data_IF_247065263993
#
_entry.id   IF_247065263993
#
_cell.length_a   1.000
_cell.length_b   1.000
_cell.length_c   1.000
_cell.angle_alpha   90.00
_cell.angle_beta   90.00
_cell.angle_gamma   90.00
#
_symmetry.space_group_name_H-M   'P 1'
#
loop_
_entity.id
_entity.type
_entity.pdbx_description
1 polymer ?
#
# COMPACT_ATOMS: atom_id res chain seq x y z
N UNK A 1 -6.73 -31.50 5.78
CA UNK A 1 -8.51 -30.90 6.68
C UNK A 1 -8.37 -29.21 5.42
N UNK A 2 -9.32 -29.08 4.52
CA UNK A 2 -9.64 -27.99 4.21
C UNK A 2 -9.58 -26.49 5.64
N UNK A 3 -9.19 -26.29 4.95
CA UNK A 3 -8.93 -24.92 5.69
C UNK A 3 -10.05 -24.13 5.58
N UNK A 4 -10.92 -23.86 6.56
CA UNK A 4 -12.32 -22.96 6.54
C UNK A 4 -12.10 -21.86 5.99
N UNK A 5 -12.06 -21.45 4.68
CA UNK A 5 -11.35 -20.75 3.93
C UNK A 5 -12.52 -19.25 4.44
N UNK A 6 -11.80 -18.62 5.74
CA UNK A 6 -12.74 -17.65 6.35
C UNK A 6 -12.31 -15.81 4.97
N UNK A 7 -13.83 -15.74 5.02
CA UNK A 7 -13.85 -14.60 4.05
C UNK A 7 -12.86 -13.79 4.11
N UNK A 8 -12.03 -13.74 2.95
CA UNK A 8 -10.78 -11.94 3.25
C UNK A 8 -11.65 -11.24 3.97
N UNK A 9 -10.66 -10.37 4.61
CA UNK A 9 -10.94 -9.23 5.02
C UNK A 9 -10.80 -7.77 3.73
N UNK A 10 -12.12 -7.28 3.58
CA UNK A 10 -11.86 -6.03 2.50
C UNK A 10 -11.51 -5.32 3.28
N UNK A 11 -9.73 -4.68 2.64
CA UNK A 11 -9.71 -3.11 3.37
C UNK A 11 -9.84 -2.00 1.94
N UNK A 12 -10.13 -0.50 2.68
CA UNK A 12 -10.26 0.46 1.74
C UNK A 12 -8.70 0.80 1.75
N UNK A 13 -8.17 0.80 0.64
CA UNK A 13 -6.84 1.06 0.47
C UNK A 13 -6.45 1.47 -0.99
N UNK A 14 -5.18 1.74 -1.11
CA UNK A 14 -4.79 1.05 -2.51
C UNK A 14 -3.36 0.67 -2.05
N UNK A 15 -2.75 -0.42 -2.44
CA UNK A 15 -1.56 -1.30 -2.83
C UNK A 15 -0.48 -1.22 -3.94
N UNK A 16 0.76 -1.27 -3.32
CA UNK A 16 1.62 -1.52 -4.79
C UNK A 16 2.66 -2.42 -4.64
N UNK A 17 3.50 -3.07 -5.45
CA UNK A 17 4.93 -3.51 -4.82
C UNK A 17 6.05 -2.72 -5.88
N UNK A 18 7.16 -2.23 -4.72
CA UNK A 18 8.24 -1.86 -5.10
C UNK A 18 9.16 -2.34 -4.90
N UNK A 19 10.11 -2.64 -5.62
CA UNK A 19 10.76 -4.14 -5.82
C UNK A 19 10.48 -5.35 -5.47
N UNK A 20 10.82 -5.86 -4.38
CA UNK A 20 9.98 -7.53 -3.66
C UNK A 20 8.88 -6.77 -2.51
N UNK A 21 8.87 -5.65 -2.32
CA UNK A 21 7.85 -5.28 -1.10
C UNK A 21 6.84 -4.36 -1.42
N UNK A 22 5.79 -4.91 -0.88
CA UNK A 22 4.39 -4.61 -0.77
C UNK A 22 4.47 -3.60 0.56
N UNK A 23 3.71 -2.88 -0.31
CA UNK A 23 3.61 -1.18 0.47
C UNK A 23 1.67 -1.16 0.79
N UNK A 24 0.76 -1.03 1.64
CA UNK A 24 -0.43 -0.68 1.67
C UNK A 24 -0.57 0.36 2.25
N UNK A 25 -1.49 1.73 0.88
CA UNK A 25 -1.66 2.50 1.94
C UNK A 25 -3.10 2.89 1.98
N UNK A 26 -3.02 2.94 3.17
CA UNK A 26 -4.79 3.25 4.48
C UNK A 26 -4.89 4.98 4.41
N UNK A 27 -6.14 5.57 4.76
CA UNK A 27 -6.35 6.34 4.94
C UNK A 27 -7.96 6.77 4.72
N UNK A 28 -8.27 8.06 5.16
CA UNK A 28 -9.70 8.36 4.52
C UNK A 28 -9.76 8.50 3.15
N UNK A 29 -11.29 8.90 3.27
CA UNK A 29 -11.66 8.69 1.65
C UNK A 29 -11.04 10.41 1.26
N UNK A 30 -10.20 10.44 -0.43
CA UNK A 30 -10.06 12.00 -0.34
C UNK A 30 -8.12 12.42 0.20
N UNK A 31 -8.24 11.23 0.93
CA UNK A 31 -6.55 11.31 1.30
C UNK A 31 -5.33 11.36 0.68
N UNK A 32 -5.72 10.60 -0.79
CA UNK A 32 -5.13 11.09 -1.97
C UNK A 32 -4.12 9.40 -2.02
N UNK A 33 -4.72 8.70 -1.22
CA UNK A 33 -3.98 7.49 -1.43
C UNK A 33 -3.59 6.65 -3.00
N UNK A 34 -4.55 6.77 -3.99
CA UNK A 34 -4.33 6.61 -5.35
C UNK A 34 -3.12 7.69 -5.60
N UNK A 35 -3.37 9.00 -5.79
CA UNK A 35 -2.45 10.05 -5.83
C UNK A 35 -1.06 9.95 -5.79
N UNK A 36 -0.46 9.14 -4.39
CA UNK A 36 0.72 8.72 -3.93
C UNK A 36 1.08 7.39 -4.51
N UNK A 37 0.25 6.55 -4.30
CA UNK A 37 0.58 5.50 -5.33
C UNK A 37 0.95 5.54 -6.81
N UNK A 38 0.38 6.46 -7.48
CA UNK A 38 0.29 6.36 -8.59
C UNK A 38 2.09 7.36 -9.18
N UNK A 39 2.28 8.22 -7.75
CA UNK A 39 3.17 9.04 -7.61
C UNK A 39 4.78 8.33 -7.38
N UNK A 40 4.31 7.22 -6.78
CA UNK A 40 5.16 5.95 -6.36
C UNK A 40 6.06 5.20 -7.38
N UNK A 41 4.93 4.64 -8.37
CA UNK A 41 4.80 3.74 -9.65
C UNK A 41 5.61 5.19 -10.54
N UNK A 42 5.33 6.33 -10.81
CA UNK A 42 6.25 6.84 -12.03
C UNK A 42 7.52 7.47 -11.35
N UNK A 43 7.51 7.40 -10.14
CA UNK A 43 9.16 7.31 -9.45
C UNK A 43 9.87 6.33 -9.62
N UNK A 44 9.26 4.78 -9.40
CA UNK A 44 10.62 4.08 -9.13
C UNK A 44 10.41 3.66 -10.97
N UNK A 45 9.49 4.24 -11.91
CA UNK A 45 9.75 3.41 -13.04
C UNK A 45 10.64 4.71 -14.19
N UNK A 46 10.62 5.90 -13.29
CA UNK A 46 12.11 6.74 -14.23
C UNK A 46 13.62 6.47 -13.62
N UNK A 47 13.44 5.86 -12.73
CA UNK A 47 15.08 5.14 -11.75
C UNK A 47 14.82 3.91 -12.44
N UNK A 48 14.40 3.21 -13.58
CA UNK A 48 14.63 1.52 -13.73
C UNK A 48 14.17 0.82 -12.45
N UNK A 49 13.65 0.81 -11.55
CA UNK A 49 13.12 0.15 -10.23
C UNK A 49 11.92 -0.48 -10.60
N UNK A 50 11.71 -1.93 -10.37
CA UNK A 50 10.34 -2.88 -10.30
C UNK A 50 9.60 -1.83 -9.59
N UNK A 51 8.38 -1.54 -9.85
CA UNK A 51 7.17 -1.54 -9.37
C UNK A 51 5.32 -2.09 -10.42
N UNK A 52 4.58 -2.33 -9.45
CA UNK A 52 3.14 -2.56 -9.93
C UNK A 52 2.09 -2.48 -8.94
N UNK A 53 0.85 -1.92 -9.92
CA UNK A 53 -0.12 -1.83 -8.69
C UNK A 53 -0.25 -2.97 -8.48
N UNK A 54 -1.03 -3.45 -6.94
CA UNK A 54 -1.42 -4.47 -6.34
C UNK A 54 -3.26 -4.40 -6.48
N UNK A 55 -3.47 -3.27 -5.98
CA UNK A 55 -5.11 -2.96 -6.40
C UNK A 55 -5.27 -1.37 -5.66
N UNK A 56 -6.09 -0.94 -6.27
CA UNK A 56 -6.81 0.49 -5.74
C UNK A 56 -8.27 0.46 -5.57
N UNK A 57 -8.47 1.24 -4.39
CA UNK A 57 -10.03 1.19 -3.91
C UNK A 57 -10.44 0.01 -2.30
N UNK A 58 -9.89 -1.16 -3.18
CA UNK A 58 -10.53 -2.69 -2.43
C UNK A 58 -9.47 -3.39 -2.54
N UNK A 59 -9.04 -4.16 -1.63
CA UNK A 59 -7.93 -5.02 -1.36
C UNK A 59 -8.69 -6.16 -0.25
N UNK A 60 -8.46 -7.75 -0.86
CA UNK A 60 -9.14 -8.81 -0.41
C UNK A 60 -7.33 -9.02 0.61
N UNK A 61 -8.02 -9.22 2.14
CA UNK A 61 -6.58 -9.50 2.58
C UNK A 61 -6.71 -10.65 3.25
N UNK A 62 -5.59 -11.53 3.43
CA UNK A 62 -5.75 -13.07 4.06
C UNK A 62 -4.17 -12.98 4.97
N UNK A 63 -4.13 -13.32 6.11
CA UNK A 63 -3.03 -14.22 6.87
C UNK A 63 -2.42 -15.55 6.34
N UNK A 64 -1.57 -15.43 5.52
CA UNK A 64 -1.09 -16.87 5.19
C UNK A 64 0.33 -17.27 5.42
N UNK A 65 0.77 -18.39 6.91
CA UNK A 65 1.89 -18.34 7.37
C UNK A 65 2.58 -17.57 8.26
N UNK A 66 1.78 -16.40 8.84
CA UNK A 66 1.81 -15.65 9.68
C UNK A 66 2.37 -13.74 8.57
N UNK A 67 1.96 -14.01 7.57
CA UNK A 67 2.34 -12.93 6.67
C UNK A 67 1.00 -12.37 6.03
N UNK A 68 0.88 -11.10 5.81
CA UNK A 68 -0.31 -10.43 5.36
C UNK A 68 -0.25 -10.52 3.70
N UNK A 69 -1.16 -11.36 2.85
CA UNK A 69 -0.98 -11.46 1.67
C UNK A 69 -2.74 -10.86 1.11
N UNK A 70 -2.26 -9.56 0.53
CA UNK A 70 -3.47 -8.93 -0.03
C UNK A 70 -3.42 -9.34 -1.36
N UNK A 71 -4.59 -9.00 -2.18
CA UNK A 71 -5.37 -9.63 -3.54
C UNK A 71 -6.01 -8.56 -4.12
N UNK A 72 -5.90 -7.73 -5.28
CA UNK A 72 -6.71 -7.65 -5.84
C UNK A 72 -8.29 -8.12 -6.23
N UNK A 73 -9.53 -7.07 -5.93
CA UNK A 73 -10.72 -8.23 -6.38
C UNK A 73 -10.90 -7.91 -8.06
N UNK A 74 -11.04 -9.48 -8.52
CA UNK A 74 -10.85 -9.74 -10.05
C UNK A 74 -11.36 -8.12 -10.57
N UNK A 75 -12.37 -7.97 -9.99
CA UNK A 75 -13.31 -7.03 -11.01
C UNK A 75 -12.74 -5.81 -11.14
N UNK A 76 -11.80 -4.88 -10.27
CA UNK A 76 -11.54 -3.74 -10.55
C UNK A 76 -9.81 -4.66 -10.67
N UNK A 77 -9.01 -5.72 -10.90
CA UNK A 77 -7.34 -6.27 -10.82
C UNK A 77 -7.12 -5.02 -12.25
N UNK A 78 -5.69 -4.37 -12.36
CA UNK A 78 -5.35 -3.77 -13.16
C UNK A 78 -5.76 -2.51 -13.43
N UNK A 79 -6.87 -1.92 -12.79
CA UNK A 79 -7.84 -0.51 -12.73
C UNK A 79 -7.11 0.38 -11.74
N UNK A 80 -7.10 1.51 -12.10
CA UNK A 80 -6.66 2.47 -10.84
C UNK A 80 -7.59 3.79 -11.18
N UNK A 81 -8.26 4.08 -10.42
CA UNK A 81 -8.99 5.78 -10.15
C UNK A 81 -8.38 6.84 -10.74
N UNK A 82 -8.40 7.56 -11.66
CA UNK A 82 -7.99 8.65 -11.89
C UNK A 82 -8.91 9.38 -11.63
N UNK A 83 -8.42 10.59 -10.45
CA UNK A 83 -9.66 11.58 -10.63
C UNK A 83 -9.90 12.16 -11.55
N UNK A 84 -11.03 12.84 -11.85
CA UNK A 84 -11.52 13.70 -13.28
C UNK A 84 -11.48 13.04 -14.42
N UNK A 85 -10.81 11.41 -14.48
CA UNK A 85 -10.28 11.04 -16.06
C UNK A 85 -11.06 9.44 -15.70
N UNK A 86 -11.24 8.90 -14.67
CA UNK A 86 -12.12 7.08 -14.51
C UNK A 86 -11.38 6.22 -14.51
N UNK A 87 -11.40 5.22 -14.39
CA UNK A 87 -10.85 3.91 -14.75
C UNK A 87 -9.76 4.13 -15.47
N UNK A 88 -8.25 3.27 -15.12
CA UNK A 88 -7.19 3.45 -16.23
C UNK A 88 -6.98 2.17 -15.98
N UNK A 89 -6.07 1.37 -17.04
CA UNK A 89 -5.19 0.25 -17.01
C UNK A 89 -3.51 1.07 -16.62
N UNK A 90 -3.17 -0.05 -15.61
CA UNK A 90 -2.19 -0.22 -15.29
C UNK A 90 -1.64 -1.57 -15.08
N UNK A 91 -0.36 -1.63 -15.18
CA UNK A 91 0.99 -2.99 -15.38
C UNK A 91 0.33 -3.23 -13.53
N UNK A 92 0.41 -4.50 -13.09
CA UNK A 92 -0.60 -4.83 -12.08
C UNK A 92 -0.19 -6.20 -11.89
N UNK A 93 0.13 -6.78 -10.73
CA UNK A 93 0.69 -8.29 -9.76
C UNK A 93 -1.44 -8.42 -8.86
N UNK A 94 -1.68 -9.79 -9.64
CA UNK A 94 -2.94 -10.24 -8.93
C UNK A 94 -2.93 -10.60 -7.42
N UNK A 95 -1.49 -10.53 -6.56
CA UNK A 95 -1.40 -10.74 -5.25
C UNK A 95 0.16 -10.23 -4.91
N UNK A 96 0.19 -10.18 -3.77
CA UNK A 96 1.47 -9.55 -2.62
C UNK A 96 1.11 -9.93 -1.63
N UNK A 97 2.77 -9.95 -1.23
CA UNK A 97 2.69 -10.31 0.76
C UNK A 97 2.96 -8.65 0.82
N UNK A 98 2.19 -7.77 2.21
CA UNK A 98 2.71 -6.55 2.35
C UNK A 98 3.78 -6.75 3.56
N UNK A 99 4.31 -5.77 3.31
CA UNK A 99 5.35 -5.54 4.37
C UNK A 99 5.89 -4.05 5.30
N UNK A 100 4.79 -3.48 4.71
CA UNK A 100 4.57 -1.64 4.54
C UNK A 100 3.19 -1.34 4.99
N UNK A 101 2.61 -0.76 5.86
CA UNK A 101 1.28 0.15 5.66
C UNK A 101 2.03 1.48 6.21
N UNK A 102 1.13 2.51 5.30
CA UNK A 102 1.09 3.86 5.05
C UNK A 102 -0.08 4.13 5.16
N UNK A 103 -0.18 5.19 6.63
CA UNK A 103 -1.23 5.71 6.79
C UNK A 103 -1.03 7.03 6.48
N UNK A 104 -2.29 7.60 5.33
CA UNK A 104 -2.49 8.93 5.35
C UNK A 104 -3.17 9.56 6.45
N UNK A 105 -2.91 10.51 7.25
CA UNK A 105 -3.03 10.84 8.18
C UNK A 105 -3.21 12.47 7.96
N UNK A 106 -4.32 13.27 9.29
CA UNK A 106 -4.21 14.92 9.39
C UNK A 106 -2.98 15.66 9.49
N UNK A 107 -2.82 16.52 8.96
CA UNK A 107 -1.66 17.16 9.50
C UNK A 107 -0.95 17.25 11.02
N UNK A 108 -2.12 17.40 11.86
CA UNK A 108 -2.35 17.80 13.35
C UNK A 108 -1.54 16.54 14.23
N UNK A 109 -1.53 15.28 13.30
CA UNK A 109 -1.44 14.08 13.81
C UNK A 109 0.01 13.14 13.68
N UNK A 110 0.86 13.87 12.61
CA UNK A 110 1.91 13.87 12.17
C UNK A 110 2.79 14.14 13.23
N UNK A 111 3.66 13.17 13.84
CA UNK A 111 4.89 13.85 14.69
C UNK A 111 6.05 13.88 13.90
N UNK A 112 6.49 14.77 14.71
CA UNK A 112 7.79 15.60 14.00
C UNK A 112 9.13 14.55 13.93
N UNK A 113 9.37 13.63 14.35
CA UNK A 113 10.04 12.17 14.70
C UNK A 113 9.15 10.88 14.82
N UNK A 114 9.14 9.77 13.76
CA UNK A 114 8.02 8.69 13.97
C UNK A 114 8.86 7.32 15.02
N UNK A 115 8.20 7.21 15.97
CA UNK A 115 8.67 6.00 16.72
C UNK A 115 8.58 4.71 15.69
N UNK A 116 8.93 3.85 16.34
CA UNK A 116 8.81 2.27 15.33
C UNK A 116 7.38 2.06 15.49
N UNK A 117 6.57 2.16 14.56
CA UNK A 117 5.53 2.35 15.39
C UNK A 117 4.60 0.72 13.87
N UNK A 118 3.72 0.19 14.80
CA UNK A 118 3.55 -1.41 13.75
C UNK A 118 1.73 -1.21 13.89
N UNK A 119 0.91 -1.79 13.08
CA UNK A 119 -0.46 -2.10 13.05
C UNK A 119 -0.61 -3.82 12.78
N UNK A 120 -1.73 -3.90 13.37
CA UNK A 120 -1.91 -5.65 12.98
C UNK A 120 -3.25 -5.60 12.25
N UNK A 121 -3.11 -6.50 10.74
CA UNK A 121 -4.20 -6.63 10.31
C UNK A 121 -4.32 -8.32 10.44
N UNK A 122 -5.40 -8.77 10.43
CA UNK A 122 -5.51 -10.17 10.05
C UNK A 122 -4.83 -11.19 11.05
N UNK A 123 -4.52 -10.57 12.02
CA UNK A 123 -3.37 -11.24 13.02
C UNK A 123 -1.78 -10.95 12.76
N UNK A 124 -1.43 -10.12 11.45
CA UNK A 124 -0.76 -10.06 11.11
C UNK A 124 -0.03 -8.71 11.50
N UNK A 125 1.35 -8.48 12.63
CA UNK A 125 1.79 -7.71 12.62
C UNK A 125 2.84 -6.83 11.65
N UNK A 126 2.38 -5.93 11.46
CA UNK A 126 3.19 -4.94 9.72
C UNK A 126 3.91 -3.95 10.50
N UNK A 127 5.11 -3.61 10.17
CA UNK A 127 5.65 -1.64 10.32
C UNK A 127 4.83 -0.91 9.89
N UNK A 128 4.75 0.35 10.28
CA UNK A 128 4.00 1.34 9.68
C UNK A 128 4.62 2.71 9.90
N UNK A 129 4.27 3.78 8.84
CA UNK A 129 4.55 4.71 9.13
C UNK A 129 3.47 5.99 8.51
N UNK A 130 3.31 6.87 9.25
CA UNK A 130 2.60 7.70 9.25
C UNK A 130 2.60 9.03 8.20
N UNK A 131 1.87 9.43 7.28
CA UNK A 131 2.42 10.53 6.40
C UNK A 131 1.11 11.52 6.63
N UNK A 132 1.29 12.74 5.99
CA UNK A 132 0.16 13.93 5.86
C UNK A 132 -0.44 13.46 4.77
N UNK A 133 -2.02 13.71 4.85
CA UNK A 133 -2.66 13.43 3.57
C UNK A 133 -2.44 14.14 2.67
N UNK A 134 -2.00 13.93 1.14
CA UNK A 134 -2.03 14.72 0.33
C UNK A 134 -0.83 15.35 0.34
N UNK A 135 0.47 15.03 0.77
CA UNK A 135 1.59 15.74 0.67
C UNK A 135 2.48 14.51 0.18
N UNK A 136 2.38 14.64 -1.35
CA UNK A 136 2.54 13.58 -1.89
C UNK A 136 4.53 14.08 -1.85
N UNK A 137 5.03 15.31 -2.30
CA UNK A 137 6.28 15.94 -2.02
C UNK A 137 6.96 15.20 -0.86
N UNK A 138 6.59 15.69 0.29
CA UNK A 138 6.76 15.23 1.57
C UNK A 138 6.68 13.64 1.67
N UNK A 139 6.10 12.73 1.00
CA UNK A 139 6.03 11.48 1.13
C UNK A 139 6.86 10.49 0.65
N UNK A 140 7.35 11.15 -0.78
CA UNK A 140 8.37 10.34 -1.73
C UNK A 140 9.46 10.25 -1.19
N UNK A 141 10.25 10.93 -0.20
CA UNK A 141 11.74 10.61 -0.04
C UNK A 141 11.83 10.41 1.30
N UNK A 142 10.85 10.33 1.91
CA UNK A 142 10.39 9.18 3.54
C UNK A 142 9.72 7.91 3.14
N UNK A 143 9.18 7.70 2.36
CA UNK A 143 9.13 6.24 1.72
C UNK A 143 10.45 5.46 1.01
N UNK A 144 10.47 5.91 0.27
CA UNK A 144 12.42 5.52 -0.25
C UNK A 144 12.90 5.55 0.55
N UNK A 145 13.26 6.29 1.35
CA UNK A 145 14.33 6.23 2.58
C UNK A 145 13.73 4.89 3.60
N UNK A 146 12.43 4.87 4.04
CA UNK A 146 12.12 4.17 4.32
C UNK A 146 12.02 2.25 4.05
N UNK A 147 12.12 2.26 2.76
CA UNK A 147 12.15 1.25 1.82
C UNK A 147 13.83 0.84 1.25
N UNK A 148 14.80 1.84 1.52
CA UNK A 148 15.78 1.71 1.42
C UNK A 148 16.66 1.19 2.98
N UNK A 149 16.24 1.37 3.77
CA UNK A 149 16.41 0.93 4.99
C UNK A 149 15.90 -0.39 5.49
N UNK A 150 16.79 -1.88 4.50
CA UNK A 150 16.84 -2.83 5.18
C UNK A 150 16.84 -2.54 6.64
N UNK A 151 15.66 -3.74 7.77
CA UNK A 151 16.11 -5.10 8.01
C UNK A 151 15.12 -5.66 8.28
N UNK A 152 14.25 -6.70 6.83
CA UNK A 152 14.02 -7.78 7.79
C UNK A 152 14.24 -9.16 6.62
N UNK A 153 15.36 -9.85 7.01
CA UNK A 153 15.48 -10.87 6.34
C UNK A 153 15.12 -12.13 7.88
#
# INVERSE_FOLDING_TARGET
MPDTAAKPLNIHGTALLIGERGVLITGPSGAGKTTLALALLDHCRTRGMFSRLLGDDQLFAAAHGGRLVCRAPASIAGLCEVHGIGPRPLAFEPAAVIDLVVRLVEPADMARLQDEATETIEGCRLPRIDITRQNVTAALPMLMARLAIQPFS
#
